data_IF_608715222074
#
_entry.id   IF_608715222074
#
_cell.length_a   1.000
_cell.length_b   1.000
_cell.length_c   1.000
_cell.angle_alpha   90.00
_cell.angle_beta   90.00
_cell.angle_gamma   90.00
#
_symmetry.space_group_name_H-M   'P 1'
#
loop_
_entity.id
_entity.type
_entity.pdbx_description
1 polymer ?
#
# COMPACT_ATOMS: atom_id res chain seq x y z
N UNK A 1 -0.45 -12.68 20.41
CA UNK A 1 0.36 -11.79 19.53
C UNK A 1 -0.01 -10.61 19.85
N UNK A 2 0.67 -9.54 20.45
CA UNK A 2 0.31 -8.05 20.53
C UNK A 2 0.67 -7.66 19.07
N UNK A 3 0.02 -6.85 18.81
CA UNK A 3 -0.26 -5.77 17.17
C UNK A 3 -0.39 -5.00 17.25
N UNK A 4 0.47 -3.87 16.55
CA UNK A 4 0.03 -2.46 16.67
C UNK A 4 -0.55 -2.37 14.45
N UNK A 5 -1.15 -0.81 14.66
CA UNK A 5 -1.84 -0.80 13.23
C UNK A 5 -2.24 0.66 13.01
N UNK A 6 -1.32 1.42 12.40
CA UNK A 6 -1.72 2.32 11.59
C UNK A 6 -2.07 2.41 10.50
N UNK A 7 -3.42 3.55 10.58
CA UNK A 7 -3.91 3.86 9.00
C UNK A 7 -3.91 5.12 8.26
N UNK A 8 -3.71 5.05 7.12
CA UNK A 8 -2.97 5.74 5.63
C UNK A 8 -4.03 5.87 5.03
N UNK A 9 -4.04 7.25 4.29
CA UNK A 9 -5.09 7.27 3.22
C UNK A 9 -4.26 8.04 2.04
N UNK A 10 -4.47 8.10 0.82
CA UNK A 10 -3.99 8.30 -0.67
C UNK A 10 -5.28 8.47 -1.79
N UNK A 11 -5.32 9.48 -2.31
CA UNK A 11 -5.28 9.41 -3.86
C UNK A 11 -4.97 9.45 -5.19
N UNK A 12 -5.84 8.28 -5.03
CA UNK A 12 -4.69 7.47 -6.48
C UNK A 12 -5.53 7.00 -7.85
N UNK A 13 -5.20 7.72 -8.87
CA UNK A 13 -6.33 7.33 -10.05
C UNK A 13 -5.60 6.02 -10.95
N UNK A 14 -6.13 5.07 -11.16
CA UNK A 14 -5.59 3.73 -12.43
C UNK A 14 -6.88 3.23 -13.20
N UNK A 15 -6.55 2.54 -14.04
CA UNK A 15 -6.82 1.86 -15.34
C UNK A 15 -6.34 0.17 -15.18
N UNK A 16 -7.39 -0.50 -15.47
CA UNK A 16 -6.88 -1.74 -15.37
C UNK A 16 -7.04 -2.33 -17.01
N UNK A 17 -5.92 -2.27 -18.22
CA UNK A 17 -5.86 -2.74 -19.18
C UNK A 17 -6.81 -4.59 -19.39
N UNK A 18 -6.82 -4.75 -20.59
CA UNK A 18 -7.76 -6.27 -20.59
C UNK A 18 -9.44 -6.57 -19.77
N UNK A 19 -9.30 -5.81 -19.15
CA UNK A 19 -10.52 -5.89 -18.35
C UNK A 19 -12.32 -5.39 -19.36
N UNK A 20 -12.66 -6.27 -19.21
CA UNK A 20 -14.41 -6.10 -19.64
C UNK A 20 -15.17 -5.00 -19.21
N UNK A 21 -14.72 -4.76 -17.65
CA UNK A 21 -15.96 -4.14 -16.93
C UNK A 21 -15.71 -2.25 -16.34
N UNK A 22 -15.81 -1.64 -15.71
CA UNK A 22 -15.91 -0.17 -16.13
C UNK A 22 -14.35 -0.11 -15.42
N UNK A 23 -13.53 -0.92 -14.63
CA UNK A 23 -12.33 -0.29 -14.21
C UNK A 23 -11.12 -0.59 -15.37
N UNK A 24 -11.66 -0.75 -16.47
CA UNK A 24 -10.54 -0.50 -17.70
C UNK A 24 -10.73 1.29 -18.07
N UNK A 25 -11.61 2.25 -17.89
CA UNK A 25 -11.26 3.20 -17.93
C UNK A 25 -10.80 4.66 -16.66
N UNK A 26 -9.85 5.21 -17.07
CA UNK A 26 -9.29 6.31 -16.19
C UNK A 26 -10.38 6.41 -14.97
N UNK A 27 -9.77 5.97 -13.45
CA UNK A 27 -10.89 6.82 -12.80
C UNK A 27 -10.19 6.14 -11.18
N UNK A 28 -10.07 7.11 -10.29
CA UNK A 28 -9.74 7.35 -8.83
C UNK A 28 -10.35 7.05 -7.55
N UNK A 29 -9.53 6.33 -6.35
CA UNK A 29 -10.60 5.86 -5.20
C UNK A 29 -9.37 7.17 -4.11
N UNK A 30 -10.10 7.13 -3.22
CA UNK A 30 -9.55 7.42 -1.86
C UNK A 30 -9.18 5.97 -1.18
N UNK A 31 -8.16 5.56 -1.23
CA UNK A 31 -7.60 4.15 -0.55
C UNK A 31 -7.49 4.90 0.93
N UNK A 32 -7.59 3.82 1.91
CA UNK A 32 -6.99 3.40 2.72
C UNK A 32 -6.45 2.32 3.15
N UNK A 33 -5.13 2.41 3.87
CA UNK A 33 -4.21 1.38 4.03
C UNK A 33 -4.11 1.64 5.59
N UNK A 34 -4.21 0.37 6.08
CA UNK A 34 -3.83 -0.18 7.19
C UNK A 34 -2.74 -0.61 6.98
N UNK A 35 -1.58 -0.65 8.12
CA UNK A 35 -0.07 -1.52 8.06
C UNK A 35 -0.01 -1.63 9.65
N UNK A 36 -0.25 -2.75 9.82
CA UNK A 36 -0.02 -3.95 10.85
C UNK A 36 1.24 -4.56 11.00
N UNK A 37 1.74 -4.37 12.34
CA UNK A 37 3.41 -4.92 12.80
C UNK A 37 3.29 -5.54 14.02
N UNK A 38 3.77 -6.65 14.28
CA UNK A 38 4.01 -6.94 15.49
C UNK A 38 5.18 -7.21 16.21
N UNK A 39 6.09 -7.49 17.35
CA UNK A 39 7.20 -8.58 17.45
C UNK A 39 7.98 -10.05 16.88
N UNK A 40 8.66 -10.08 16.44
CA UNK A 40 9.08 -11.23 16.13
C UNK A 40 9.57 -11.85 17.32
N UNK A 41 9.40 -11.69 18.54
CA UNK A 41 9.50 -12.02 19.43
C UNK A 41 7.93 -12.64 20.37
N UNK A 42 7.39 -13.03 20.66
CA UNK A 42 6.07 -13.22 21.65
C UNK A 42 6.58 -12.63 22.93
N UNK A 43 5.44 -11.75 22.70
CA UNK A 43 5.30 -11.89 24.18
C UNK A 43 5.27 -12.29 25.44
N UNK A 44 5.97 -12.49 26.65
CA UNK A 44 5.51 -13.30 27.82
C UNK A 44 5.22 -11.87 28.73
N UNK A 45 4.27 -11.88 29.04
CA UNK A 45 3.56 -10.89 30.09
C UNK A 45 3.46 -9.32 29.19
N UNK A 46 3.63 -8.38 30.36
CA UNK A 46 3.93 -6.89 29.58
C UNK A 46 5.10 -7.02 28.84
N UNK A 47 4.86 -5.71 27.83
CA UNK A 47 6.63 -5.28 27.37
C UNK A 47 7.02 -4.48 28.07
N UNK A 48 8.88 -4.80 28.31
CA UNK A 48 9.71 -4.81 29.21
C UNK A 48 10.12 -3.11 28.68
N UNK A 49 11.03 -2.08 29.05
CA UNK A 49 11.59 -0.84 28.74
C UNK A 49 10.32 0.33 28.88
N UNK A 50 10.34 0.76 27.72
CA UNK A 50 9.39 1.99 27.65
C UNK A 50 7.74 1.39 27.39
N UNK A 51 7.71 -0.10 27.09
CA UNK A 51 6.12 -0.59 26.88
C UNK A 51 5.85 -0.86 25.38
N UNK A 52 6.93 0.23 24.23
CA UNK A 52 6.21 0.65 23.19
C UNK A 52 6.90 -0.96 22.22
N UNK A 53 5.94 -0.98 21.25
CA UNK A 53 6.65 -2.03 20.38
C UNK A 53 7.24 -1.35 19.39
N UNK A 54 6.99 -0.43 18.80
CA UNK A 54 7.32 0.81 17.83
C UNK A 54 6.26 1.92 17.64
N UNK A 55 7.47 2.97 18.07
CA UNK A 55 6.76 4.19 18.20
C UNK A 55 5.65 4.73 17.02
N UNK A 56 4.37 4.69 17.06
CA UNK A 56 3.68 5.22 15.79
C UNK A 56 4.10 6.47 14.67
N UNK A 57 4.93 7.71 15.28
CA UNK A 57 5.80 8.22 14.89
C UNK A 57 6.62 7.61 13.62
N UNK A 58 7.59 6.35 14.00
CA UNK A 58 8.75 5.92 13.20
C UNK A 58 7.94 5.27 12.25
N UNK A 59 6.83 4.51 12.34
CA UNK A 59 5.91 3.64 11.49
C UNK A 59 5.25 4.77 11.04
N UNK A 60 4.70 5.97 10.71
CA UNK A 60 4.37 7.10 9.95
C UNK A 60 5.38 7.79 9.17
N UNK A 61 6.38 7.78 9.53
CA UNK A 61 7.68 8.43 8.49
C UNK A 61 7.66 7.34 7.57
N UNK A 62 8.07 5.92 8.32
CA UNK A 62 8.34 4.98 7.23
C UNK A 62 7.40 4.58 5.90
N UNK A 63 6.16 4.50 6.30
CA UNK A 63 4.99 4.86 5.27
C UNK A 63 4.73 5.66 4.59
N UNK A 64 5.01 6.88 4.98
CA UNK A 64 4.52 8.15 4.56
C UNK A 64 5.80 7.76 2.94
N UNK A 65 6.84 7.73 3.66
CA UNK A 65 8.55 7.69 2.41
C UNK A 65 8.29 6.34 1.84
N UNK A 66 8.00 5.52 1.99
CA UNK A 66 7.98 4.20 1.05
C UNK A 66 6.85 4.34 0.41
N UNK A 67 5.53 4.72 0.56
CA UNK A 67 4.13 4.63 0.33
C UNK A 67 3.46 5.47 -0.19
N UNK A 68 3.42 6.32 0.71
CA UNK A 68 1.72 7.47 1.06
C UNK A 68 2.50 8.43 0.20
N UNK A 69 3.95 9.05 -0.27
CA UNK A 69 4.37 9.95 -0.97
C UNK A 69 4.56 9.23 -2.17
N UNK A 70 4.49 8.07 -2.74
CA UNK A 70 4.62 7.68 -3.91
C UNK A 70 3.21 7.25 -4.40
N UNK A 71 2.16 7.16 -4.29
CA UNK A 71 0.59 6.93 -4.41
C UNK A 71 0.00 8.25 -4.30
N UNK A 72 0.08 8.96 -3.48
CA UNK A 72 -0.97 9.98 -3.58
C UNK A 72 -0.62 10.88 -4.23
N UNK A 73 -1.96 10.89 -4.77
CA UNK A 73 -2.38 12.44 -6.67
C UNK A 73 -0.81 11.96 -7.52
N UNK A 74 -1.07 10.12 -7.69
CA UNK A 74 -0.84 9.88 -8.80
C UNK A 74 -1.32 9.19 -9.63
N UNK A 75 -1.33 8.84 -11.25
CA UNK A 75 -2.05 7.88 -12.33
C UNK A 75 -0.99 6.59 -12.35
N UNK A 76 -1.71 5.68 -12.08
CA UNK A 76 -0.99 3.89 -12.35
C UNK A 76 -1.50 3.64 -12.71
N UNK A 77 -0.31 3.49 -14.43
CA UNK A 77 -0.74 2.60 -15.53
C UNK A 77 0.09 1.63 -15.80
N UNK A 78 -0.15 0.27 -16.26
CA UNK A 78 0.76 -0.46 -16.79
C UNK A 78 0.99 -0.13 -18.63
N UNK A 79 2.15 -0.52 -19.00
CA UNK A 79 2.80 -0.77 -19.94
C UNK A 79 1.81 -1.23 -20.98
N UNK A 80 1.27 -2.25 -20.88
CA UNK A 80 -0.28 -2.38 -21.98
C UNK A 80 -0.96 -1.46 -22.04
N UNK A 81 -1.53 -0.26 -20.93
CA UNK A 81 -2.15 0.13 -21.25
C UNK A 81 -2.12 1.52 -21.88
N UNK A 82 -0.83 1.60 -22.12
CA UNK A 82 -0.31 2.75 -22.24
C UNK A 82 0.08 2.37 -23.82
N UNK A 83 0.42 1.15 -24.54
CA UNK A 83 0.59 0.76 -25.23
C UNK A 83 -0.69 0.93 -26.23
N UNK A 84 -1.75 0.32 -25.89
CA UNK A 84 -3.51 0.64 -25.88
C UNK A 84 -3.74 2.57 -26.10
N UNK A 85 -3.26 3.43 -25.32
CA UNK A 85 -3.46 4.66 -25.11
C UNK A 85 -2.08 5.45 -24.97
N UNK A 86 -1.96 5.54 -26.25
CA UNK A 86 -0.25 6.39 -26.22
C UNK A 86 -0.41 7.88 -25.24
N UNK A 87 -1.60 8.34 -25.84
CA UNK A 87 -1.75 9.82 -25.63
C UNK A 87 -1.61 10.35 -23.91
N UNK A 88 -1.74 9.07 -23.25
CA UNK A 88 -1.61 9.34 -21.62
C UNK A 88 0.01 9.03 -21.56
N UNK A 89 1.03 8.82 -21.93
CA UNK A 89 1.94 8.65 -21.50
C UNK A 89 2.99 10.14 -21.16
N UNK A 90 2.14 11.28 -21.57
CA UNK A 90 2.57 12.87 -21.54
C UNK A 90 2.12 13.60 -19.88
N UNK A 91 1.38 12.24 -18.90
CA UNK A 91 1.04 13.06 -18.01
C UNK A 91 2.14 12.81 -16.90
N UNK A 92 1.96 14.41 -16.18
CA UNK A 92 3.26 14.24 -15.41
C UNK A 92 3.15 13.58 -14.31
N UNK A 93 2.06 13.27 -13.57
CA UNK A 93 1.99 12.59 -12.89
C UNK A 93 1.70 10.45 -12.74
N UNK A 94 2.17 10.44 -13.93
CA UNK A 94 2.19 8.87 -14.56
C UNK A 94 2.63 8.07 -13.79
N UNK A 95 2.65 7.43 -13.36
CA UNK A 95 3.85 6.28 -12.87
C UNK A 95 3.40 4.78 -13.53
N UNK A 96 4.23 4.17 -14.49
CA UNK A 96 4.17 2.81 -15.32
C UNK A 96 4.91 1.68 -14.37
N UNK A 97 3.62 0.76 -14.87
CA UNK A 97 3.91 -0.57 -13.93
C UNK A 97 4.43 -1.69 -15.30
N UNK A 98 4.29 -2.88 -14.88
CA UNK A 98 4.86 -4.09 -15.94
C UNK A 98 3.54 -4.68 -15.80
N UNK A 99 3.06 -4.65 -14.57
CA UNK A 99 1.64 -5.38 -14.14
C UNK A 99 0.66 -4.28 -13.92
N UNK A 100 -1.21 -4.99 -13.83
CA UNK A 100 -1.84 -4.08 -14.00
C UNK A 100 -2.04 -4.01 -12.74
N UNK A 101 -2.47 -2.27 -12.04
CA UNK A 101 -2.79 -1.72 -10.89
C UNK A 101 -3.98 -1.77 -10.45
N UNK A 102 -4.38 -3.20 -10.25
CA UNK A 102 -5.79 -3.66 -9.35
C UNK A 102 -5.09 -3.51 -8.14
N UNK A 103 -6.30 -3.41 -6.83
CA UNK A 103 -5.92 -3.39 -5.59
C UNK A 103 -4.92 -4.33 -4.97
N UNK A 104 -5.41 -5.53 -5.17
CA UNK A 104 -4.40 -7.18 -5.03
C UNK A 104 -2.66 -6.57 -5.75
N UNK A 105 -2.67 -5.72 -6.77
CA UNK A 105 -1.40 -5.45 -7.23
C UNK A 105 -0.62 -4.66 -6.11
N UNK A 106 -1.26 -3.45 -6.18
CA UNK A 106 -0.67 -2.25 -5.40
C UNK A 106 -0.78 -2.94 -3.87
N UNK A 107 -1.26 -3.89 -2.84
CA UNK A 107 -1.19 -4.41 -1.46
C UNK A 107 0.30 -5.06 -1.80
N UNK A 108 0.60 -6.01 -2.82
CA UNK A 108 1.68 -6.45 -2.95
C UNK A 108 2.74 -5.72 -3.24
N UNK A 109 2.68 -4.50 -4.19
CA UNK A 109 3.63 -3.61 -4.38
C UNK A 109 3.90 -2.97 -2.87
N UNK A 110 2.84 -2.34 -1.92
CA UNK A 110 3.44 -1.42 -0.71
C UNK A 110 3.70 -2.56 0.24
N UNK A 111 3.75 -3.68 0.16
CA UNK A 111 4.46 -4.89 0.92
C UNK A 111 6.24 -5.09 0.44
N UNK A 112 5.87 -5.34 -0.94
CA UNK A 112 7.57 -5.24 -1.05
C UNK A 112 8.60 -3.90 -0.55
N UNK A 113 7.79 -2.39 -0.98
CA UNK A 113 8.24 -1.68 -0.30
C UNK A 113 8.63 -1.50 1.01
N UNK A 114 7.49 -2.12 1.91
CA UNK A 114 7.75 -1.91 3.29
C UNK A 114 8.90 -2.76 4.06
N UNK A 115 8.95 -3.91 3.13
CA UNK A 115 10.26 -5.40 3.30
C UNK A 115 11.34 -4.64 4.11
N UNK A 116 12.31 -5.07 4.80
CA UNK A 116 12.94 -4.54 5.21
C UNK A 116 13.70 -3.19 5.88
N UNK A 117 12.42 -2.66 6.09
CA UNK A 117 12.39 -1.03 6.44
C UNK A 117 12.25 -0.93 7.96
N UNK A 118 12.05 -2.27 8.91
CA UNK A 118 11.34 -2.38 9.95
C UNK A 118 12.61 -2.16 10.99
N UNK A 119 12.37 -1.97 12.58
CA UNK A 119 13.44 -2.45 13.27
C UNK A 119 13.56 -3.79 13.12
N UNK A 120 14.80 -4.64 13.84
CA UNK A 120 15.55 -5.71 13.58
C UNK A 120 13.95 -6.76 14.37
N UNK A 121 13.53 -6.30 15.49
CA UNK A 121 12.99 -7.25 16.30
C UNK A 121 11.38 -6.69 15.89
N UNK A 122 10.92 -6.22 14.68
CA UNK A 122 9.32 -5.63 14.22
C UNK A 122 9.46 -6.53 13.04
N UNK A 123 8.24 -6.57 13.04
CA UNK A 123 8.11 -7.33 11.49
C UNK A 123 6.59 -6.73 11.31
N UNK A 124 6.03 -6.73 9.49
CA UNK A 124 4.77 -6.64 8.74
C UNK A 124 4.39 -8.33 9.19
N UNK A 125 3.06 -7.71 9.63
CA UNK A 125 2.38 -8.82 9.54
C UNK A 125 0.84 -8.73 8.89
N UNK A 126 0.25 -7.56 8.53
CA UNK A 126 -0.89 -7.86 7.97
C UNK A 126 -0.84 -6.18 7.45
N UNK A 127 -1.38 -6.50 5.52
CA UNK A 127 -1.88 -5.04 5.42
C UNK A 127 -3.31 -5.14 4.90
N UNK A 128 -4.10 -4.22 4.50
CA UNK A 128 -5.27 -4.01 4.26
C UNK A 128 -5.57 -2.56 3.74
N UNK A 129 -6.10 -2.94 2.15
CA UNK A 129 -5.92 -1.73 1.43
C UNK A 129 -7.66 -1.60 1.06
N UNK A 130 -8.12 -0.47 1.70
CA UNK A 130 -9.57 -0.60 0.58
C UNK A 130 -9.61 0.06 -0.18
N UNK A 131 -10.19 -0.52 -1.40
CA UNK A 131 -10.54 0.52 -2.47
C UNK A 131 -11.70 1.60 -2.29
N UNK A 132 -12.84 0.55 -1.80
CA UNK A 132 -13.96 1.78 -1.78
C UNK A 132 -14.17 1.39 -0.06
N UNK A 133 -14.88 2.06 0.37
CA UNK A 133 -15.85 1.70 2.24
C UNK A 133 -16.00 0.49 2.03
N UNK A 134 -16.29 -0.28 1.40
CA UNK A 134 -16.98 -1.91 1.62
C UNK A 134 -15.96 -3.13 0.47
N UNK A 135 -14.99 -2.86 0.15
CA UNK A 135 -14.33 -3.85 -0.67
C UNK A 135 -12.34 -3.51 -0.43
N UNK A 136 -11.96 -4.48 -0.49
CA UNK A 136 -10.50 -4.19 0.47
C UNK A 136 -10.01 -5.76 -0.45
N UNK A 137 -8.31 -5.34 -0.58
CA UNK A 137 -7.65 -6.48 -0.14
C UNK A 137 -6.65 -6.46 1.34
N UNK A 138 -6.73 -8.33 1.36
CA UNK A 138 -5.88 -8.03 2.74
C UNK A 138 -4.92 -8.85 2.09
N UNK A 139 -3.24 -8.51 2.86
CA UNK A 139 -2.59 -9.75 3.07
C UNK A 139 -2.09 -9.94 4.21
N UNK A 140 -1.70 -11.36 4.70
CA UNK A 140 -1.39 -11.59 6.16
C UNK A 140 -0.18 -11.95 5.55
N UNK A 141 0.38 -12.44 6.66
CA UNK A 141 2.17 -13.29 6.68
C UNK A 141 1.62 -14.35 7.15
#
# INVERSE_FOLDING_TARGET
MLQITKIFNFETAHALHGYAGKCRNLHGHSYKLHVTVSSKTPEEGYLGGTGILMDFKDLKKLVNEKVVDKFDHRLILSKAYLAANPNLGELENLEIWDIEPSAENIILYIKQELLGGFPEDVELVKLVLYETSDSYAEWIK
#
